data_IF_911846665604
#
_entry.id   IF_911846665604
#
_cell.length_a   1.000
_cell.length_b   1.000
_cell.length_c   1.000
_cell.angle_alpha   90.00
_cell.angle_beta   90.00
_cell.angle_gamma   90.00
#
_symmetry.space_group_name_H-M   'P 1'
#
loop_
_entity.id
_entity.type
_entity.pdbx_description
1 polymer ?
#
# COMPACT_ATOMS: atom_id res chain seq x y z
N UNK A 1 1.34 -12.13 -13.52
CA UNK A 1 1.68 -11.64 -12.50
C UNK A 1 2.11 -9.84 -11.90
N UNK A 2 1.65 -9.31 -11.03
CA UNK A 2 1.63 -7.91 -11.00
C UNK A 2 2.40 -7.49 -9.76
N UNK A 3 2.71 -6.63 -9.66
CA UNK A 3 2.96 -5.73 -8.19
C UNK A 3 2.15 -4.90 -7.84
N UNK A 4 1.88 -4.18 -6.87
CA UNK A 4 1.02 -3.34 -5.96
C UNK A 4 1.64 -1.90 -5.63
N UNK A 5 0.85 -1.10 -5.65
CA UNK A 5 1.23 0.41 -5.13
C UNK A 5 0.00 1.31 -4.83
N UNK A 6 0.09 1.62 -3.58
CA UNK A 6 -0.76 3.12 -3.28
C UNK A 6 -0.42 4.67 -3.46
N UNK A 7 -1.27 5.08 -3.15
CA UNK A 7 -0.83 6.75 -3.11
C UNK A 7 -1.91 7.51 -2.49
N UNK A 8 -1.78 8.53 -1.35
CA UNK A 8 -2.68 8.77 -0.46
C UNK A 8 -2.87 9.75 -0.21
N UNK A 9 -3.75 10.90 -0.64
CA UNK A 9 -3.62 12.33 -1.04
C UNK A 9 -4.35 12.29 0.43
N UNK A 10 -4.42 13.44 1.14
CA UNK A 10 -5.22 14.12 2.50
C UNK A 10 -6.06 15.29 1.48
N UNK A 11 -7.35 15.54 1.85
CA UNK A 11 -7.76 16.17 0.06
C UNK A 11 -8.57 17.35 1.71
N UNK A 12 -8.54 17.72 2.48
CA UNK A 12 -8.79 18.55 3.89
C UNK A 12 -7.38 19.78 3.85
N UNK A 13 -6.05 19.23 3.39
CA UNK A 13 -5.19 20.52 3.23
C UNK A 13 -4.67 20.29 1.92
N UNK A 14 -4.87 19.48 0.79
CA UNK A 14 -4.35 18.95 -0.75
C UNK A 14 -3.01 18.68 -0.45
N UNK A 15 -2.48 17.91 0.35
CA UNK A 15 -0.98 17.33 0.79
C UNK A 15 -1.09 15.97 0.55
N UNK A 16 -0.23 15.46 0.33
CA UNK A 16 0.17 14.36 0.30
C UNK A 16 0.00 13.53 1.99
N UNK A 17 -0.26 12.42 1.86
CA UNK A 17 -0.51 11.64 3.47
C UNK A 17 0.96 10.50 3.97
N UNK A 18 1.76 11.20 4.55
CA UNK A 18 2.73 10.52 5.08
C UNK A 18 2.61 10.06 6.21
N UNK A 19 3.47 9.05 6.41
CA UNK A 19 3.07 8.34 7.99
C UNK A 19 2.43 7.36 8.32
N UNK A 20 0.96 7.40 7.24
CA UNK A 20 -0.52 6.37 7.07
C UNK A 20 0.39 4.86 6.53
N UNK A 21 -0.24 4.12 7.96
CA UNK A 21 -0.19 2.67 7.66
C UNK A 21 -0.99 1.86 7.12
N UNK A 22 -0.59 1.12 6.22
CA UNK A 22 -1.07 0.62 5.18
C UNK A 22 -1.18 -0.96 5.20
N UNK A 23 -1.94 -1.71 5.64
CA UNK A 23 -1.94 -3.19 5.77
C UNK A 23 -2.24 -3.99 4.15
N UNK A 24 -1.80 -5.08 3.73
CA UNK A 24 -1.78 -5.95 2.82
C UNK A 24 -2.30 -7.47 2.57
N UNK A 25 -3.61 -7.96 2.74
CA UNK A 25 -4.01 -8.89 3.25
C UNK A 25 -4.46 -9.62 2.28
N UNK A 26 -4.66 -11.29 2.51
CA UNK A 26 -5.26 -12.40 1.71
C UNK A 26 -5.65 -13.08 2.18
N UNK A 27 -7.01 -13.76 2.32
CA UNK A 27 -7.48 -14.56 3.12
C UNK A 27 -7.04 -15.02 4.43
N UNK A 28 -7.73 -13.70 5.36
CA UNK A 28 -7.25 -13.35 6.88
C UNK A 28 -5.64 -13.11 6.65
N UNK A 29 -4.83 -13.43 5.95
CA UNK A 29 -3.04 -12.89 5.90
C UNK A 29 -3.12 -11.78 5.97
N UNK A 30 -2.03 -11.31 6.61
CA UNK A 30 -0.91 -10.39 6.32
C UNK A 30 0.39 -10.84 5.76
N UNK A 31 0.07 -9.47 4.60
CA UNK A 31 1.11 -10.34 3.34
C UNK A 31 2.30 -9.05 3.52
N UNK A 32 1.81 -7.71 4.26
CA UNK A 32 2.55 -6.74 3.96
C UNK A 32 1.85 -5.94 5.10
N UNK A 33 2.88 -4.92 6.53
CA UNK A 33 1.89 -3.76 6.52
C UNK A 33 3.33 -2.77 6.85
N UNK A 34 3.29 -1.80 5.75
CA UNK A 34 4.17 -0.37 5.48
C UNK A 34 3.36 0.67 5.44
N UNK A 35 4.36 1.71 6.09
CA UNK A 35 4.05 3.29 6.37
C UNK A 35 4.32 3.88 4.74
N UNK A 36 3.10 4.75 4.58
CA UNK A 36 3.57 5.97 3.28
C UNK A 36 4.97 6.79 3.51
N UNK A 37 5.50 7.37 2.47
CA UNK A 37 6.33 8.02 2.70
C UNK A 37 6.24 9.61 2.55
N UNK A 38 6.90 10.62 2.54
CA UNK A 38 6.46 12.24 2.66
C UNK A 38 5.83 12.48 1.27
N UNK A 39 6.12 11.37 0.14
CA UNK A 39 4.80 11.64 -1.00
C UNK A 39 3.83 10.89 -0.70
N UNK A 40 3.34 10.61 0.40
CA UNK A 40 2.00 9.80 0.44
C UNK A 40 2.46 8.38 0.12
N UNK A 41 3.09 7.63 -0.38
CA UNK A 41 3.21 6.87 -1.41
C UNK A 41 3.95 4.99 -0.81
N UNK A 42 3.67 4.34 -1.36
CA UNK A 42 4.46 3.37 -1.01
C UNK A 42 3.90 2.33 -2.18
N UNK A 43 5.68 2.24 -2.67
CA UNK A 43 6.09 1.87 -4.05
C UNK A 43 5.78 0.57 -4.44
N UNK A 44 6.11 -0.60 -3.48
CA UNK A 44 5.49 -1.94 -3.76
C UNK A 44 5.59 -2.78 -2.34
N UNK A 45 4.23 -3.14 -2.17
CA UNK A 45 3.82 -4.00 -1.02
C UNK A 45 4.79 -5.58 -1.10
N UNK A 46 5.28 -6.01 -2.18
CA UNK A 46 6.06 -7.29 -1.87
C UNK A 46 7.26 -7.12 -2.66
N UNK A 47 8.41 -8.16 -2.47
CA UNK A 47 9.54 -8.42 -3.14
C UNK A 47 9.11 -8.86 -4.42
N UNK A 48 8.80 -9.89 -4.51
CA UNK A 48 8.30 -10.43 -5.63
C UNK A 48 6.81 -9.97 -6.20
N UNK A 49 6.20 -10.50 -7.69
CA UNK A 49 5.45 -10.07 -7.69
C UNK A 49 4.39 -10.95 -7.34
N UNK A 50 2.93 -10.41 -6.99
CA UNK A 50 1.87 -11.14 -6.05
C UNK A 50 1.35 -11.62 -7.64
N UNK A 51 0.70 -12.80 -7.21
CA UNK A 51 -0.16 -14.19 -7.73
C UNK A 51 -1.22 -13.57 -7.91
N UNK A 52 -2.20 -13.91 -9.19
CA UNK A 52 -3.74 -14.01 -9.28
C UNK A 52 -4.61 -13.87 -7.96
N UNK A 53 -5.29 -13.60 -7.30
CA UNK A 53 -6.37 -13.57 -6.65
C UNK A 53 -6.95 -12.32 -6.25
N UNK A 54 -7.69 -12.24 -4.83
CA UNK A 54 -8.62 -11.12 -4.15
C UNK A 54 -7.32 -11.23 -2.83
N UNK A 55 -7.23 -9.73 -2.78
CA UNK A 55 -6.45 -9.23 -1.66
C UNK A 55 -7.52 -8.31 -0.93
N UNK A 56 -7.03 -7.92 0.30
CA UNK A 56 -7.62 -6.88 1.50
C UNK A 56 -6.67 -5.92 1.42
#
# INVERSE_FOLDING_TARGET
MSTLSTHILDISTGTPAEGVTVSLSREGETLANLVTNAQGRIATFSAAPLPAGTIA
#
